data_IF_606836521474
#
_entry.id   IF_606836521474
#
_cell.length_a   1.000
_cell.length_b   1.000
_cell.length_c   1.000
_cell.angle_alpha   90.00
_cell.angle_beta   90.00
_cell.angle_gamma   90.00
#
_symmetry.space_group_name_H-M   'P 1'
#
loop_
_entity.id
_entity.type
_entity.pdbx_description
1 polymer ?
#
# COMPACT_ATOMS: atom_id res chain seq x y z
N UNK A 1 31.57 -80.06 56.49
CA UNK A 1 30.58 -78.71 56.56
C UNK A 1 30.46 -77.92 55.80
N UNK A 2 29.22 -77.70 54.97
CA UNK A 2 29.25 -76.77 53.78
C UNK A 2 28.19 -75.34 54.34
N UNK A 3 28.37 -74.66 54.11
CA UNK A 3 27.55 -73.23 54.46
C UNK A 3 27.29 -72.29 52.87
N UNK A 4 25.97 -72.69 52.51
CA UNK A 4 25.68 -71.99 51.28
C UNK A 4 24.92 -70.84 51.68
N UNK A 5 25.47 -69.65 51.24
CA UNK A 5 24.90 -68.58 51.16
C UNK A 5 24.25 -67.94 49.77
N UNK A 6 22.59 -68.11 49.99
CA UNK A 6 21.87 -67.70 49.11
C UNK A 6 22.01 -65.95 49.09
N UNK A 7 22.16 -65.67 47.92
CA UNK A 7 21.92 -64.17 46.89
C UNK A 7 20.39 -63.98 46.67
N UNK A 8 20.23 -63.17 47.59
CA UNK A 8 19.09 -62.49 46.84
C UNK A 8 19.21 -61.41 46.09
N UNK A 9 18.53 -61.28 44.65
CA UNK A 9 18.63 -59.84 44.03
C UNK A 9 17.34 -59.08 43.58
N UNK A 10 17.58 -57.99 44.41
CA UNK A 10 16.30 -56.95 44.89
C UNK A 10 16.38 -56.18 42.98
N UNK A 11 15.25 -56.92 42.58
CA UNK A 11 14.99 -55.86 41.32
C UNK A 11 14.74 -54.69 41.28
N UNK A 12 15.25 -53.80 40.85
CA UNK A 12 14.40 -51.94 41.17
C UNK A 12 13.87 -51.43 39.75
N UNK A 13 12.91 -51.83 39.86
CA UNK A 13 11.92 -51.26 38.65
C UNK A 13 11.79 -49.48 38.44
N UNK A 14 12.40 -48.94 36.98
CA UNK A 14 12.67 -48.01 37.48
C UNK A 14 10.98 -47.23 36.84
N UNK A 15 10.68 -46.41 37.23
CA UNK A 15 9.60 -46.31 36.38
C UNK A 15 9.95 -44.91 35.70
N UNK A 16 10.16 -44.63 34.28
CA UNK A 16 10.21 -43.72 33.37
C UNK A 16 9.02 -43.23 33.06
N UNK A 17 8.99 -42.02 34.20
CA UNK A 17 7.98 -41.08 34.08
C UNK A 17 7.63 -40.03 32.43
N UNK A 18 6.99 -40.38 31.48
CA UNK A 18 6.78 -39.85 30.36
C UNK A 18 6.23 -38.24 30.39
N UNK A 19 7.10 -37.42 30.92
CA UNK A 19 6.37 -35.93 30.45
C UNK A 19 6.14 -35.75 29.32
N UNK A 20 4.71 -35.79 29.12
CA UNK A 20 4.06 -35.43 27.49
C UNK A 20 4.28 -33.67 27.87
N UNK A 21 4.86 -33.49 26.43
CA UNK A 21 4.88 -32.21 26.80
C UNK A 21 4.23 -31.66 25.03
N UNK A 22 3.04 -31.22 25.67
CA UNK A 22 2.25 -30.91 24.61
C UNK A 22 2.10 -29.88 24.11
N UNK A 23 3.21 -29.95 22.51
CA UNK A 23 3.00 -28.40 22.17
C UNK A 23 1.60 -28.21 21.71
N UNK A 24 1.59 -26.44 21.89
CA UNK A 24 0.29 -25.93 21.55
C UNK A 24 -0.38 -26.18 20.23
N UNK A 25 -1.00 -26.64 19.82
CA UNK A 25 -1.46 -26.70 18.51
C UNK A 25 -1.56 -25.19 18.08
N UNK A 26 -0.77 -24.40 17.44
CA UNK A 26 -1.27 -23.47 16.44
C UNK A 26 -2.48 -23.63 15.88
N UNK A 27 -3.74 -23.07 16.28
CA UNK A 27 -4.98 -23.15 15.33
C UNK A 27 -5.05 -22.72 13.82
N UNK A 28 -4.28 -23.78 12.85
CA UNK A 28 -4.05 -23.05 11.81
C UNK A 28 -5.20 -22.51 11.00
N UNK A 29 -6.30 -22.45 12.17
CA UNK A 29 -7.38 -22.31 11.22
C UNK A 29 -7.47 -20.52 11.44
N UNK A 30 -6.57 -20.15 12.74
CA UNK A 30 -6.87 -18.65 12.96
C UNK A 30 -5.09 -18.21 12.42
N UNK A 31 -4.30 -18.79 12.12
CA UNK A 31 -3.16 -18.28 10.70
C UNK A 31 -4.25 -18.08 9.56
N UNK A 32 -4.57 -19.12 8.76
CA UNK A 32 -5.18 -18.70 7.78
C UNK A 32 -6.43 -17.70 7.68
N UNK A 33 -6.86 -17.15 8.99
CA UNK A 33 -7.98 -15.56 9.06
C UNK A 33 -6.97 -14.36 9.34
N UNK A 34 -5.85 -14.56 9.89
CA UNK A 34 -4.91 -13.13 10.03
C UNK A 34 -4.18 -13.36 8.40
N UNK A 35 -4.00 -14.46 7.44
CA UNK A 35 -3.77 -13.84 6.02
C UNK A 35 -4.21 -13.63 5.44
N UNK A 36 -5.62 -13.95 5.21
CA UNK A 36 -7.17 -13.71 4.27
C UNK A 36 -7.52 -12.01 4.56
N UNK A 37 -7.16 -11.21 5.84
CA UNK A 37 -7.28 -9.59 6.09
C UNK A 37 -6.30 -8.90 5.69
N UNK A 38 -5.19 -9.42 5.57
CA UNK A 38 -4.07 -8.82 4.98
C UNK A 38 -3.92 -8.41 4.18
N UNK A 39 -4.48 -9.22 2.52
CA UNK A 39 -4.56 -8.83 1.54
C UNK A 39 -6.08 -8.41 0.70
N UNK A 40 -6.97 -8.29 1.83
CA UNK A 40 -8.54 -7.36 1.27
C UNK A 40 -7.72 -6.37 0.05
N UNK A 41 -7.83 -6.54 -1.43
CA UNK A 41 -7.00 -5.49 -2.72
C UNK A 41 -8.64 -4.81 -2.75
N UNK A 42 -8.38 -3.86 -3.04
CA UNK A 42 -9.18 -2.67 -3.59
C UNK A 42 -9.44 -2.96 -4.96
N UNK A 43 -11.23 -2.53 -4.94
CA UNK A 43 -11.36 -1.95 -6.21
C UNK A 43 -11.89 -0.85 -6.80
N UNK A 44 -11.31 -0.37 -5.78
CA UNK A 44 -11.26 1.39 -5.95
C UNK A 44 -10.67 2.51 -5.39
N UNK A 45 -10.18 3.15 -5.76
CA UNK A 45 -9.34 4.50 -5.37
C UNK A 45 -9.92 5.76 -5.26
N UNK A 46 -10.18 6.36 -4.05
CA UNK A 46 -10.51 7.79 -4.23
C UNK A 46 -9.35 8.66 -3.54
N UNK A 47 -9.71 10.07 -4.22
CA UNK A 47 -8.76 11.12 -3.88
C UNK A 47 -9.24 12.59 -3.24
N UNK A 48 -9.08 12.59 -2.11
CA UNK A 48 -9.72 14.08 -2.01
C UNK A 48 -8.85 14.41 -1.41
N UNK A 49 -8.42 15.74 -2.68
CA UNK A 49 -7.59 17.19 -2.76
C UNK A 49 -7.41 18.03 -1.46
N UNK A 50 -8.95 18.45 -1.53
CA UNK A 50 -9.48 19.12 0.07
C UNK A 50 -8.46 18.57 1.83
N UNK A 51 -9.11 17.35 1.25
CA UNK A 51 -8.63 16.55 2.36
C UNK A 51 -6.76 15.83 2.52
N UNK A 52 -6.23 16.18 1.72
CA UNK A 52 -5.32 15.31 1.17
C UNK A 52 -5.05 14.02 1.55
N UNK A 53 -5.89 13.85 1.12
CA UNK A 53 -6.08 12.07 1.64
C UNK A 53 -6.51 11.57 0.52
N UNK A 54 -5.90 10.00 0.52
CA UNK A 54 -5.90 8.80 -0.66
C UNK A 54 -6.72 7.45 0.70
N UNK A 55 -7.80 7.39 -0.04
CA UNK A 55 -8.74 6.21 0.16
C UNK A 55 -8.60 4.83 -0.67
N UNK A 56 -8.59 3.67 0.01
CA UNK A 56 -8.82 2.54 -0.64
C UNK A 56 -10.58 2.02 0.04
N UNK A 57 -11.20 1.33 -1.04
CA UNK A 57 -12.50 0.95 -0.92
C UNK A 57 -12.39 -0.30 -1.26
N UNK A 58 -13.25 -1.23 -0.73
CA UNK A 58 -13.75 -2.61 -1.92
C UNK A 58 -15.41 -2.74 -1.49
N UNK A 59 -15.92 -2.30 -2.62
CA UNK A 59 -17.37 -2.36 -2.45
C UNK A 59 -17.60 -0.93 -1.92
N UNK A 60 -18.15 -0.82 -0.87
CA UNK A 60 -18.76 -0.10 0.07
C UNK A 60 -17.84 0.23 1.51
N UNK A 61 -17.05 -0.95 1.62
CA UNK A 61 -16.13 -1.12 2.79
C UNK A 61 -15.02 -0.20 2.28
N UNK A 62 -14.06 0.77 3.73
CA UNK A 62 -13.39 1.20 3.40
C UNK A 62 -12.33 0.67 4.13
N UNK A 63 -11.07 0.18 3.38
CA UNK A 63 -10.48 -0.38 3.48
C UNK A 63 -8.46 -0.02 4.26
N UNK A 64 -8.76 1.19 3.50
CA UNK A 64 -7.59 2.04 4.47
C UNK A 64 -7.90 3.49 3.90
N UNK A 65 -6.97 4.37 4.75
CA UNK A 65 -6.91 6.19 4.15
C UNK A 65 -5.32 6.39 4.75
N UNK A 66 -5.00 7.31 3.71
CA UNK A 66 -3.40 7.44 3.94
C UNK A 66 -3.44 8.97 3.53
N UNK A 67 -2.48 9.92 4.37
CA UNK A 67 -2.14 11.30 3.52
C UNK A 67 -1.20 11.17 2.63
N UNK A 68 -1.97 12.35 1.92
CA UNK A 68 -0.93 12.28 -0.09
C UNK A 68 -0.26 13.78 0.36
N UNK A 69 0.41 14.13 -0.63
CA UNK A 69 0.80 14.99 -0.58
C UNK A 69 0.83 15.49 -2.45
N UNK A 70 0.12 16.96 -3.13
CA UNK A 70 -0.36 17.00 -4.08
C UNK A 70 0.47 17.97 -5.00
N UNK A 71 0.05 18.37 -6.29
CA UNK A 71 0.95 19.42 -6.74
C UNK A 71 1.12 20.85 -6.39
N UNK A 72 1.88 21.61 -6.57
CA UNK A 72 2.23 22.38 -5.90
C UNK A 72 0.94 23.76 -6.12
N UNK A 73 0.08 23.50 -6.67
CA UNK A 73 -1.20 24.57 -7.08
C UNK A 73 -2.07 23.63 -7.17
N UNK A 74 -2.74 23.29 -6.18
CA UNK A 74 -3.80 21.91 -5.83
C UNK A 74 -5.11 22.46 -6.23
N UNK A 75 -5.29 23.71 -5.76
CA UNK A 75 -7.02 23.98 -6.35
C UNK A 75 -7.42 23.75 -7.56
N UNK A 76 -8.58 23.31 -8.13
CA UNK A 76 -9.15 23.11 -9.44
C UNK A 76 -8.42 21.64 -9.77
N UNK A 77 -9.29 22.15 -11.00
CA UNK A 77 -9.00 20.89 -12.55
C UNK A 77 -7.38 21.08 -12.79
N UNK A 78 -6.81 20.29 -13.36
CA UNK A 78 -5.67 20.21 -14.37
C UNK A 78 -5.93 20.46 -15.64
N UNK A 79 -5.56 21.38 -16.57
CA UNK A 79 -5.98 21.95 -17.55
C UNK A 79 -4.76 21.89 -18.70
N UNK A 80 -3.56 21.88 -17.64
CA UNK A 80 -2.65 22.14 -19.13
C UNK A 80 -1.50 21.48 -18.27
N UNK A 81 -0.36 21.26 -19.41
CA UNK A 81 1.20 20.72 -18.44
C UNK A 81 2.16 22.10 -18.09
N UNK A 82 2.52 21.58 -17.27
CA UNK A 82 3.23 22.91 -16.18
C UNK A 82 2.25 23.57 -14.99
N UNK A 83 0.93 23.60 -15.05
CA UNK A 83 -0.12 23.85 -14.02
C UNK A 83 0.09 23.99 -12.67
N UNK A 84 1.22 22.77 -12.68
CA UNK A 84 1.54 22.10 -11.00
C UNK A 84 -0.06 21.14 -10.32
N UNK A 85 -0.87 21.20 -11.31
CA UNK A 85 -2.10 20.96 -10.69
C UNK A 85 -2.36 19.27 -10.31
N UNK A 86 -2.95 18.77 -9.52
CA UNK A 86 -3.46 17.29 -9.48
C UNK A 86 -4.94 17.41 -10.27
N UNK A 87 -5.29 16.62 -11.46
CA UNK A 87 -6.35 16.78 -12.40
C UNK A 87 -7.36 16.17 -10.94
N UNK A 88 -8.55 16.22 -11.52
CA UNK A 88 -10.18 15.78 -10.89
C UNK A 88 -10.95 15.12 -11.68
N UNK A 89 -11.85 14.17 -11.44
CA UNK A 89 -12.32 13.63 -12.23
C UNK A 89 -12.06 11.63 -12.19
N UNK A 90 -12.64 11.11 -12.81
CA UNK A 90 -12.84 9.27 -13.06
C UNK A 90 -11.56 9.34 -14.17
N UNK A 91 -10.04 8.69 -13.22
CA UNK A 91 -9.07 7.62 -14.46
C UNK A 91 -9.20 6.06 -13.89
N UNK A 92 -7.67 5.43 -14.44
CA UNK A 92 -7.86 4.46 -13.83
C UNK A 92 -6.35 3.82 -13.47
N UNK A 93 -5.95 3.19 -12.99
CA UNK A 93 -4.56 3.09 -12.26
C UNK A 93 -4.04 1.82 -13.40
N UNK A 94 -2.78 2.43 -13.87
CA UNK A 94 -2.37 1.55 -15.60
C UNK A 94 -0.85 1.04 -14.39
N UNK A 95 -0.09 0.97 -15.54
CA UNK A 95 1.53 1.08 -15.61
C UNK A 95 2.11 1.35 -14.17
N UNK A 96 2.68 0.49 -13.76
CA UNK A 96 3.16 -0.17 -12.48
C UNK A 96 4.68 -0.05 -12.78
N UNK A 97 5.91 1.14 -11.98
CA UNK A 97 7.14 0.62 -12.13
C UNK A 97 7.87 0.68 -11.06
N UNK A 98 8.99 -0.19 -10.40
CA UNK A 98 9.62 -0.89 -9.76
C UNK A 98 10.80 0.12 -9.60
N UNK A 99 11.16 0.68 -10.65
CA UNK A 99 12.49 1.48 -11.02
C UNK A 99 12.43 3.08 -11.47
N UNK A 100 10.88 3.44 -10.37
CA UNK A 100 10.80 4.78 -10.00
C UNK A 100 12.20 5.65 -9.41
N UNK A 101 12.39 7.15 -10.17
CA UNK A 101 12.90 8.32 -8.97
C UNK A 101 12.86 7.96 -7.56
N UNK A 102 11.04 8.15 -7.39
CA UNK A 102 10.50 8.05 -6.35
C UNK A 102 9.35 7.00 -6.13
N UNK A 103 10.93 5.52 -5.17
CA UNK A 103 10.39 4.62 -4.76
C UNK A 103 9.74 3.50 -5.54
N UNK A 104 8.37 3.76 -5.70
CA UNK A 104 7.69 3.18 -6.19
C UNK A 104 6.55 4.28 -6.83
N UNK A 105 6.09 3.75 -8.14
CA UNK A 105 5.09 4.44 -8.93
C UNK A 105 4.02 4.07 -9.59
N UNK A 106 2.70 4.01 -9.75
CA UNK A 106 1.37 3.49 -10.65
C UNK A 106 0.81 4.38 -11.33
N UNK A 107 0.99 4.83 -12.86
CA UNK A 107 0.30 5.63 -13.51
C UNK A 107 -0.83 5.65 -13.48
N UNK A 108 -1.46 6.78 -13.31
CA UNK A 108 -2.42 7.19 -13.69
C UNK A 108 -3.43 7.35 -15.28
N UNK A 109 -3.96 7.57 -15.57
CA UNK A 109 -4.33 7.22 -17.17
C UNK A 109 -5.08 8.65 -17.83
N UNK A 110 -4.09 9.85 -16.88
CA UNK A 110 -4.62 11.35 -17.32
C UNK A 110 -3.91 11.42 -18.58
N UNK A 111 -4.05 12.22 -19.38
CA UNK A 111 -5.47 12.99 -19.55
C UNK A 111 -6.26 11.64 -20.52
N UNK A 112 -7.54 12.04 -19.71
CA UNK A 112 -8.95 11.43 -20.46
C UNK A 112 -9.33 12.11 -21.50
N UNK A 113 -10.39 11.71 -22.45
CA UNK A 113 -10.62 12.13 -23.35
C UNK A 113 -11.55 13.55 -23.36
N UNK A 114 -12.34 13.69 -22.36
CA UNK A 114 -12.23 15.30 -21.80
C UNK A 114 -11.12 16.40 -21.53
N UNK A 115 -10.28 15.93 -20.91
CA UNK A 115 -9.33 16.71 -20.32
C UNK A 115 -8.73 16.75 -22.17
N UNK A 116 -8.27 16.16 -23.09
CA UNK A 116 -7.66 16.38 -24.57
C UNK A 116 -8.68 17.15 -24.99
N UNK A 117 -10.55 17.06 -25.22
CA UNK A 117 -11.18 17.76 -25.78
C UNK A 117 -10.96 19.26 -25.33
N UNK A 118 -10.46 19.71 -23.46
CA UNK A 118 -10.60 20.91 -23.19
C UNK A 118 -9.23 21.29 -23.74
N UNK A 119 -8.02 20.76 -23.68
CA UNK A 119 -6.61 20.61 -23.79
C UNK A 119 -6.97 21.75 -25.44
N UNK A 120 -7.36 20.84 -26.08
CA UNK A 120 -7.26 21.11 -27.82
C UNK A 120 -7.98 22.55 -27.40
N UNK A 121 -9.57 22.48 -27.21
CA UNK A 121 -10.36 23.80 -27.26
C UNK A 121 -9.44 25.47 -26.80
N UNK A 122 -8.08 24.91 -26.12
CA UNK A 122 -7.40 26.08 -25.61
C UNK A 122 -6.37 26.51 -26.13
N UNK A 123 -6.04 24.82 -27.38
CA UNK A 123 -5.02 25.20 -27.93
C UNK A 123 -3.48 24.94 -26.78
N UNK A 124 -3.77 24.22 -25.73
CA UNK A 124 -2.97 23.76 -24.42
C UNK A 124 -2.46 22.58 -24.93
N UNK A 125 -1.46 22.07 -24.53
CA UNK A 125 -0.81 20.56 -24.27
C UNK A 125 -1.63 19.97 -22.94
N UNK A 126 -1.88 18.97 -22.83
CA UNK A 126 -2.74 18.50 -21.49
C UNK A 126 -1.57 18.31 -20.88
N UNK A 127 -0.64 18.02 -21.05
CA UNK A 127 0.40 17.49 -20.16
C UNK A 127 0.12 16.10 -19.61
N UNK A 128 0.53 14.97 -19.02
CA UNK A 128 0.71 13.65 -18.77
C UNK A 128 1.47 13.27 -17.86
N UNK A 129 1.75 12.00 -17.27
CA UNK A 129 2.42 11.67 -16.23
C UNK A 129 2.05 11.82 -14.95
N UNK A 130 0.81 11.58 -14.69
CA UNK A 130 0.62 11.83 -13.28
C UNK A 130 0.70 10.46 -13.08
N UNK A 131 1.35 10.39 -11.88
CA UNK A 131 1.67 9.09 -10.92
C UNK A 131 1.22 9.08 -9.16
N UNK A 132 0.88 7.84 -8.89
CA UNK A 132 0.65 7.75 -7.12
C UNK A 132 1.97 7.49 -7.59
N UNK A 133 2.84 7.72 -5.88
CA UNK A 133 4.38 7.54 -6.32
C UNK A 133 4.87 8.05 -4.87
N UNK A 134 6.14 6.93 -4.15
CA UNK A 134 6.43 7.17 -2.93
C UNK A 134 7.54 8.70 -3.07
N UNK A 135 8.13 9.00 -2.04
CA UNK A 135 9.09 9.87 -1.87
C UNK A 135 10.32 9.49 -2.95
N UNK A 136 11.25 11.05 -3.05
CA UNK A 136 12.25 10.67 -4.04
C UNK A 136 13.34 10.22 -4.09
N UNK A 137 13.75 9.49 -4.63
CA UNK A 137 15.12 8.20 -3.85
C UNK A 137 16.13 9.30 -3.51
N UNK A 138 16.65 10.42 -3.92
CA UNK A 138 17.37 11.49 -3.71
C UNK A 138 16.63 12.69 -3.46
N UNK A 139 16.17 12.81 -1.88
CA UNK A 139 15.99 13.91 -1.35
C UNK A 139 16.67 15.33 -1.68
N UNK A 140 16.41 16.33 -2.12
CA UNK A 140 16.77 17.54 -1.74
C UNK A 140 15.95 18.57 -0.53
N UNK A 141 15.18 18.09 0.10
CA UNK A 141 14.85 18.86 1.30
C UNK A 141 14.57 17.92 2.59
N UNK A 142 14.72 18.54 3.70
CA UNK A 142 14.42 17.75 5.01
C UNK A 142 13.14 16.89 4.66
N UNK A 143 13.18 15.72 5.68
CA UNK A 143 11.41 15.09 5.65
C UNK A 143 10.46 15.57 5.99
N UNK A 144 10.39 16.61 7.21
CA UNK A 144 9.55 17.26 7.52
C UNK A 144 8.50 17.80 6.22
N UNK A 145 9.34 18.70 5.03
CA UNK A 145 9.09 18.89 3.98
C UNK A 145 8.04 18.44 3.09
N UNK A 146 8.52 17.37 3.18
CA UNK A 146 7.83 15.78 2.12
C UNK A 146 6.75 15.52 3.27
N UNK A 147 6.30 15.45 4.12
CA UNK A 147 5.55 15.52 5.17
C UNK A 147 4.84 16.39 5.47
N UNK A 148 4.63 17.63 5.40
CA UNK A 148 3.56 18.63 5.25
C UNK A 148 3.48 19.45 3.93
N UNK A 149 4.18 19.50 3.26
CA UNK A 149 3.77 20.31 2.05
C UNK A 149 3.12 19.84 0.52
N UNK A 150 2.51 20.37 -0.06
CA UNK A 150 2.84 19.62 -1.51
C UNK A 150 3.67 20.13 -2.42
N UNK A 151 4.27 19.21 -2.98
CA UNK A 151 5.66 19.42 -3.33
C UNK A 151 5.77 18.98 -5.34
N UNK A 152 4.66 18.05 -5.52
CA UNK A 152 5.09 17.54 -6.82
C UNK A 152 4.53 18.41 -7.97
N UNK A 153 4.74 17.84 -8.93
CA UNK A 153 4.28 18.97 -10.26
C UNK A 153 2.71 18.26 -10.77
N UNK A 154 1.80 17.68 -9.54
CA UNK A 154 0.36 17.22 -10.18
C UNK A 154 0.50 15.92 -10.09
N UNK A 155 1.49 15.19 -9.52
CA UNK A 155 1.49 13.39 -8.91
C UNK A 155 1.08 14.30 -7.47
N UNK A 156 0.51 12.12 -6.97
CA UNK A 156 0.09 12.33 -5.56
C UNK A 156 1.03 10.86 -5.17
N UNK A 157 1.78 12.01 -4.03
CA UNK A 157 2.70 11.57 -3.26
C UNK A 157 2.32 10.83 -1.96
N UNK A 158 3.02 9.68 -1.84
CA UNK A 158 2.89 9.09 -0.27
C UNK A 158 3.94 9.05 0.31
N UNK A 159 3.94 8.78 1.75
CA UNK A 159 5.23 7.93 2.29
C UNK A 159 5.56 6.85 1.60
N UNK A 160 6.72 6.17 1.91
CA UNK A 160 7.15 4.97 1.17
C UNK A 160 6.54 4.08 2.05
N UNK A 161 6.44 3.67 2.90
CA UNK A 161 5.29 2.80 3.82
C UNK A 161 4.16 2.85 3.12
N UNK A 162 3.38 3.73 2.65
CA UNK A 162 1.66 3.94 2.85
C UNK A 162 1.92 3.59 0.91
N UNK A 163 3.05 3.93 0.35
CA UNK A 163 3.01 3.80 -1.31
C UNK A 163 3.35 2.10 -1.22
N UNK A 164 4.01 1.35 -0.51
CA UNK A 164 4.07 -0.03 0.05
C UNK A 164 2.50 -0.78 -0.36
N UNK A 165 1.65 -0.07 0.90
CA UNK A 165 0.14 -0.94 1.24
C UNK A 165 -0.35 -0.69 0.02
N UNK A 166 -0.70 0.81 -0.97
CA UNK A 166 -1.33 0.86 -1.80
C UNK A 166 -1.01 0.50 -3.24
N UNK A 167 0.47 -0.01 -3.17
CA UNK A 167 1.14 -1.26 -4.15
C UNK A 167 0.35 -2.55 -4.13
N UNK A 168 0.47 -2.81 -3.16
CA UNK A 168 -0.14 -4.18 -2.49
C UNK A 168 -1.47 -4.39 -2.85
N UNK A 169 -2.33 -3.18 -2.66
CA UNK A 169 -3.48 -3.67 -2.07
C UNK A 169 -4.61 -3.45 -3.39
N UNK A 170 -3.44 -2.46 -4.44
CA UNK A 170 -4.38 -2.30 -5.66
C UNK A 170 -3.77 -3.37 -6.77
N UNK A 171 -4.87 -3.76 -7.79
CA UNK A 171 -4.17 -4.04 -9.27
C UNK A 171 -4.64 -2.92 -10.43
N UNK A 172 -4.31 -3.19 -11.43
CA UNK A 172 -4.06 -2.38 -12.53
C UNK A 172 -5.54 -2.79 -13.45
N UNK A 173 -6.19 -1.20 -13.89
CA UNK A 173 -7.33 -0.91 -14.53
C UNK A 173 -8.38 -1.22 -13.38
N UNK A 174 -8.07 -0.44 -11.80
CA UNK A 174 -9.73 -0.06 -11.08
C UNK A 174 -9.42 0.95 -11.42
N UNK A 175 -10.82 1.79 -11.10
CA UNK A 175 -10.62 3.15 -11.00
C UNK A 175 -9.87 4.03 -9.76
N UNK A 176 -10.10 5.40 -10.18
CA UNK A 176 -9.35 6.20 -9.36
C UNK A 176 -10.12 7.63 -9.46
N UNK A 177 -10.79 8.16 -8.39
CA UNK A 177 -11.57 9.00 -8.38
C UNK A 177 -10.98 10.55 -7.31
N UNK A 178 -10.67 11.31 -8.18
CA UNK A 178 -9.85 12.53 -8.05
C UNK A 178 -11.26 13.69 -7.53
N UNK A 179 -11.37 14.00 -6.36
CA UNK A 179 -12.59 14.73 -5.88
C UNK A 179 -11.53 16.46 -5.21
N UNK A 180 -12.26 17.60 -5.49
CA UNK A 180 -11.49 18.31 -5.20
C UNK A 180 -11.10 18.39 -4.17
#
# INVERSE_FOLDING_TARGET
MSTRFGRTAAIFAIFLAACGVSAPWIDAARAKDLSAEEVAAADRVEVHKAARKLYLYRGHQLLAEYKVALGLAPVGQKERERDFKTPEGRYYLARRNTRSDYFLSIQVTYPNQADELRARKNHWPPGGSIMIHGLPNTPHHPAAYYASSDWTDGCIALSNSDMVEVWMRTQDNIPIDIYP
#
